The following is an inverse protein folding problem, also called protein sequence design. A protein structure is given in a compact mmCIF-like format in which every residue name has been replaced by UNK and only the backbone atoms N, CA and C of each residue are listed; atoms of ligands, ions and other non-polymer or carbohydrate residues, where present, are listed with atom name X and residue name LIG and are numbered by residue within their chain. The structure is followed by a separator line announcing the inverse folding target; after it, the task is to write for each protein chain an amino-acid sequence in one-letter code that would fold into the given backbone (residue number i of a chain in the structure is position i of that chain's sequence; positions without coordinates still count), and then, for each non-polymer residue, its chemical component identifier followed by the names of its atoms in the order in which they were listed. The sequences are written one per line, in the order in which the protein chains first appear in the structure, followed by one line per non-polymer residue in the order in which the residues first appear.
data_IF_800851154446
#
_entry.id   IF_800851154446
#
_cell.length_a   1.000
_cell.length_b   1.000
_cell.length_c   1.000
_cell.angle_alpha   90.00
_cell.angle_beta   90.00
_cell.angle_gamma   90.00
#
_symmetry.space_group_name_H-M   'P 1'
#
loop_
_entity.id
_entity.type
_entity.pdbx_description
1 polymer ?
#
# COMPACT_ATOMS: atom_id res chain seq x y z
N UNK A 1 17.82 17.27 72.50
CA UNK A 1 17.53 18.15 71.37
C UNK A 1 17.68 17.63 70.38
N UNK A 2 16.24 17.57 69.46
CA UNK A 2 15.37 17.82 68.24
C UNK A 2 16.54 16.67 67.31
N UNK A 3 15.09 15.53 67.06
CA UNK A 3 15.00 15.25 65.35
C UNK A 3 16.14 13.96 64.98
N UNK A 4 15.96 12.97 64.20
CA UNK A 4 16.37 12.33 62.78
C UNK A 4 15.20 11.25 62.72
N UNK A 5 13.93 11.44 62.00
CA UNK A 5 13.25 11.18 61.21
C UNK A 5 13.71 10.57 59.65
N UNK A 6 14.09 9.00 59.00
CA UNK A 6 14.42 8.92 58.05
C UNK A 6 13.04 7.18 57.68
N UNK A 7 12.02 7.47 57.33
CA UNK A 7 11.18 7.64 55.79
C UNK A 7 11.29 6.36 55.24
N UNK A 8 10.54 5.14 55.32
CA UNK A 8 10.06 4.17 54.32
C UNK A 8 10.48 4.54 53.07
N UNK A 9 11.75 3.36 52.42
CA UNK A 9 11.24 3.47 51.19
C UNK A 9 10.06 2.56 50.38
N UNK A 10 9.41 2.93 49.62
CA UNK A 10 7.90 2.81 49.21
C UNK A 10 8.91 2.13 47.45
N UNK A 11 8.65 0.98 47.12
CA UNK A 11 9.51 0.12 45.91
C UNK A 11 8.92 0.24 44.52
N UNK A 12 8.82 1.33 44.03
CA UNK A 12 7.63 1.46 42.88
C UNK A 12 8.31 0.82 41.84
N UNK A 13 7.29 -0.56 41.27
CA UNK A 13 7.54 -1.35 40.19
C UNK A 13 7.23 -0.43 39.03
N UNK A 14 8.35 -0.02 38.55
CA UNK A 14 8.11 0.43 36.99
C UNK A 14 7.70 -0.67 36.05
N UNK A 15 6.19 -0.55 35.44
CA UNK A 15 6.59 -1.80 34.36
C UNK A 15 6.97 -1.41 32.97
N UNK A 16 7.22 -2.70 32.97
CA UNK A 16 7.86 -2.46 31.45
C UNK A 16 7.08 -1.94 30.56
N UNK A 17 7.28 -0.88 29.63
CA UNK A 17 7.04 -0.47 28.60
C UNK A 17 7.75 -1.07 27.66
N UNK A 18 7.23 -2.57 27.24
CA UNK A 18 7.60 -2.53 25.54
C UNK A 18 7.19 -1.61 24.91
N UNK A 19 8.54 -0.73 24.18
CA UNK A 19 8.64 0.03 23.29
C UNK A 19 8.23 -0.35 21.82
N UNK A 20 7.17 -0.65 21.59
CA UNK A 20 7.39 -0.55 20.13
C UNK A 20 8.04 0.03 19.36
N UNK A 21 9.17 -0.60 18.60
CA UNK A 21 10.27 0.36 18.04
C UNK A 21 9.33 0.68 16.54
N UNK A 22 9.63 2.16 16.13
CA UNK A 22 8.95 2.29 15.07
C UNK A 22 9.50 1.53 14.22
N UNK A 23 8.59 0.81 13.24
CA UNK A 23 8.70 0.48 12.25
C UNK A 23 9.78 0.97 11.01
N UNK A 24 10.68 0.27 11.00
CA UNK A 24 11.84 0.91 10.53
C UNK A 24 11.34 2.27 9.24
N UNK A 25 12.46 2.67 8.24
CA UNK A 25 11.97 3.86 6.99
C UNK A 25 11.45 2.46 5.74
N UNK A 26 10.30 2.60 5.78
CA UNK A 26 9.87 1.97 4.74
C UNK A 26 10.58 1.85 3.13
N UNK A 27 11.34 1.05 2.57
CA UNK A 27 11.97 1.21 1.56
C UNK A 27 11.08 0.53 0.10
N UNK A 28 11.78 1.27 -0.78
CA UNK A 28 11.01 0.61 -2.21
C UNK A 28 12.08 0.12 -2.78
N UNK A 29 11.05 -0.54 -4.24
CA UNK A 29 12.30 -0.45 -5.19
C UNK A 29 13.13 0.22 -5.68
N UNK A 30 14.18 -0.18 -5.91
CA UNK A 30 15.61 0.43 -6.22
C UNK A 30 14.97 1.44 -7.45
N UNK A 31 14.50 0.76 -8.38
CA UNK A 31 13.67 1.96 -9.54
C UNK A 31 13.38 1.11 -10.06
N UNK A 32 12.27 1.72 -10.95
CA UNK A 32 11.17 1.14 -11.34
C UNK A 32 11.58 2.00 -12.97
N UNK A 33 10.81 1.43 -14.07
CA UNK A 33 10.43 1.86 -15.47
C UNK A 33 9.48 1.79 -15.47
N UNK A 34 8.59 2.93 -15.62
CA UNK A 34 7.64 3.03 -15.88
C UNK A 34 6.51 2.85 -16.92
N UNK A 35 7.44 3.07 -18.37
CA UNK A 35 6.59 1.96 -19.82
C UNK A 35 6.94 0.79 -19.48
N UNK A 36 7.52 -0.32 -18.76
CA UNK A 36 7.21 -1.58 -18.33
C UNK A 36 6.04 -2.03 -17.08
N UNK A 37 6.17 -0.90 -16.16
CA UNK A 37 5.04 -1.23 -15.29
C UNK A 37 3.29 -0.71 -15.70
N UNK A 38 3.54 0.22 -17.35
CA UNK A 38 2.03 0.21 -17.58
C UNK A 38 1.34 -0.87 -17.85
N UNK A 39 0.23 -0.59 -18.02
CA UNK A 39 -1.00 -1.75 -18.62
C UNK A 39 -1.59 -2.43 -17.46
N UNK A 40 -2.34 -3.29 -17.84
CA UNK A 40 -2.99 -3.37 -16.63
C UNK A 40 -2.30 -4.28 -15.68
N UNK A 41 -2.64 -4.40 -14.45
CA UNK A 41 -2.41 -4.94 -13.07
C UNK A 41 -4.17 -5.11 -12.78
N UNK A 42 -3.98 -7.07 -12.01
CA UNK A 42 -4.73 -7.66 -10.95
C UNK A 42 -4.25 -7.51 -9.60
N UNK A 43 -5.48 -7.63 -8.91
CA UNK A 43 -5.09 -6.98 -7.50
C UNK A 43 -5.91 -8.23 -7.07
N UNK A 44 -4.51 -8.95 -6.23
CA UNK A 44 -4.43 -10.29 -6.05
C UNK A 44 -5.07 -10.39 -4.76
N UNK A 45 -4.16 -9.26 -3.86
CA UNK A 45 -5.07 -8.68 -1.87
C UNK A 45 -4.56 -7.62 -2.05
N UNK A 46 -5.46 -7.42 -1.21
CA UNK A 46 -5.25 -5.52 -0.58
C UNK A 46 -5.70 -5.70 0.88
N UNK A 47 -5.27 -4.88 1.91
CA UNK A 47 -5.47 -4.20 3.03
C UNK A 47 -7.24 -3.40 3.02
N UNK A 48 -7.82 -3.62 4.03
CA UNK A 48 -9.54 -3.26 4.08
C UNK A 48 -9.30 -1.79 3.88
N UNK A 49 -9.90 -1.60 2.72
CA UNK A 49 -10.26 -0.01 2.74
C UNK A 49 -11.43 0.30 2.43
N UNK A 50 -12.35 1.64 2.71
CA UNK A 50 -13.89 2.07 2.97
C UNK A 50 -13.76 1.79 1.08
N UNK A 51 -13.14 2.93 0.19
CA UNK A 51 -13.03 3.13 -0.93
C UNK A 51 -12.98 1.62 -1.57
N UNK A 52 -12.88 0.31 -1.76
CA UNK A 52 -12.81 -0.89 -2.24
C UNK A 52 -14.06 -1.86 -1.20
N UNK A 53 -14.49 -1.56 -0.25
CA UNK A 53 -15.43 -2.66 0.75
C UNK A 53 -16.66 -3.44 0.27
N UNK A 54 -16.92 -3.08 -1.27
CA UNK A 54 -17.90 -3.77 -2.10
C UNK A 54 -16.86 -4.55 -3.40
N UNK A 55 -15.92 -4.53 -3.64
CA UNK A 55 -15.50 -4.81 -4.73
C UNK A 55 -15.00 -6.12 -4.41
N UNK A 56 -14.74 -7.22 -5.51
CA UNK A 56 -14.69 -8.50 -5.53
C UNK A 56 -13.35 -8.63 -6.32
N UNK A 57 -13.28 -8.42 -7.41
CA UNK A 57 -11.91 -8.77 -8.01
C UNK A 57 -12.27 -6.77 -8.63
N UNK A 58 -10.65 -6.71 -8.47
CA UNK A 58 -10.04 -5.51 -9.01
C UNK A 58 -8.92 -5.13 -9.96
N UNK A 59 -8.93 -4.47 -10.56
CA UNK A 59 -7.92 -4.22 -11.62
C UNK A 59 -6.96 -2.39 -11.69
N UNK A 60 -6.09 -2.29 -11.82
CA UNK A 60 -5.56 -1.23 -11.99
C UNK A 60 -4.54 -0.95 -13.43
N UNK A 61 -5.38 -0.31 -14.53
CA UNK A 61 -4.50 0.29 -15.77
C UNK A 61 -3.84 1.83 -16.17
N UNK A 62 -2.49 1.13 -15.75
CA UNK A 62 -1.40 2.31 -15.80
C UNK A 62 -1.32 2.95 -17.34
N UNK A 63 -1.30 3.64 -17.82
CA UNK A 63 -0.49 4.04 -18.84
C UNK A 63 0.28 5.88 -18.85
N UNK A 64 1.60 5.64 -19.01
CA UNK A 64 2.35 6.77 -19.11
C UNK A 64 2.20 7.82 -20.44
N UNK A 65 1.96 8.71 -20.04
CA UNK A 65 2.10 9.74 -20.70
C UNK A 65 2.94 10.85 -21.21
N UNK A 66 2.80 11.11 -22.47
CA UNK A 66 3.86 12.41 -23.07
C UNK A 66 4.67 13.28 -22.05
N UNK A 67 3.88 13.65 -21.10
CA UNK A 67 4.27 14.61 -20.03
C UNK A 67 4.98 13.99 -18.85
N UNK A 68 5.09 12.45 -19.12
CA UNK A 68 5.73 12.26 -17.84
C UNK A 68 4.86 11.77 -16.76
N UNK A 69 3.54 12.31 -16.89
CA UNK A 69 2.85 11.64 -16.13
C UNK A 69 1.77 10.17 -16.19
N UNK A 70 1.65 9.70 -15.14
CA UNK A 70 1.10 7.89 -15.60
C UNK A 70 -0.52 8.60 -15.05
N UNK A 71 -1.50 8.09 -16.48
CA UNK A 71 -3.22 8.15 -15.94
C UNK A 71 -3.19 6.38 -15.39
N UNK A 72 -3.91 6.45 -14.60
CA UNK A 72 -4.26 5.69 -13.62
C UNK A 72 -6.28 5.23 -13.91
N UNK A 73 -6.35 4.17 -13.89
CA UNK A 73 -7.53 3.24 -14.54
C UNK A 73 -8.00 2.60 -13.17
N UNK A 74 -8.84 2.48 -12.46
CA UNK A 74 -9.16 1.43 -11.45
C UNK A 74 -10.66 1.05 -11.63
N UNK A 75 -10.74 -0.51 -11.48
CA UNK A 75 -12.23 -0.85 -12.11
C UNK A 75 -11.72 -1.77 -11.14
N UNK A 76 -13.60 -2.67 -10.68
CA UNK A 76 -13.81 -3.54 -9.95
C UNK A 76 -15.21 -3.97 -10.23
N UNK A 77 -15.40 -5.76 -10.09
CA UNK A 77 -16.22 -5.92 -9.95
C UNK A 77 -16.66 -6.31 -8.68
N UNK A 78 -18.22 -5.84 -8.41
CA UNK A 78 -19.06 -6.31 -7.41
C UNK A 78 -19.00 -7.65 -6.83
N UNK A 79 -19.51 -7.98 -5.81
CA UNK A 79 -20.67 -9.18 -5.47
C UNK A 79 -21.71 -9.36 -5.95
N UNK A 80 -22.85 -8.01 -6.63
CA UNK A 80 -23.89 -7.83 -7.56
C UNK A 80 -23.10 -8.16 -9.24
N UNK A 81 -22.50 -8.31 -9.70
CA UNK A 81 -21.55 -8.33 -11.25
C UNK A 81 -21.52 -6.67 -11.59
N UNK A 82 -21.99 -5.80 -10.58
CA UNK A 82 -21.74 -4.15 -11.07
C UNK A 82 -20.58 -4.12 -11.14
N UNK A 83 -19.75 -3.62 -12.22
CA UNK A 83 -18.68 -2.58 -12.63
C UNK A 83 -19.11 -1.78 -12.05
N UNK A 84 -17.89 -0.97 -11.27
CA UNK A 84 -17.26 0.37 -10.82
C UNK A 84 -16.12 0.72 -11.05
N UNK A 85 -16.13 2.22 -11.65
CA UNK A 85 -14.84 2.26 -12.17
C UNK A 85 -14.16 3.90 -11.93
N UNK A 86 -12.92 3.99 -11.72
CA UNK A 86 -12.46 5.28 -11.17
C UNK A 86 -11.21 5.46 -12.13
N UNK A 87 -10.94 6.95 -12.70
CA UNK A 87 -9.87 7.75 -13.48
C UNK A 87 -9.15 8.74 -12.25
N UNK A 88 -8.06 8.53 -12.50
CA UNK A 88 -7.08 9.84 -11.91
C UNK A 88 -5.55 9.62 -12.58
N UNK A 89 -4.99 10.70 -12.13
CA UNK A 89 -3.48 10.93 -12.77
C UNK A 89 -3.03 10.67 -11.48
N UNK A 90 -1.47 9.92 -11.62
CA UNK A 90 -0.08 9.90 -11.02
C UNK A 90 1.10 10.80 -11.41
N UNK A 91 1.32 11.06 -10.37
CA UNK A 91 2.80 12.36 -10.49
C UNK A 91 3.80 11.41 -9.88
N UNK A 92 5.13 11.36 -10.55
CA UNK A 92 6.22 11.22 -9.70
C UNK A 92 7.06 11.98 -8.53
N UNK A 93 7.36 11.44 -7.55
CA UNK A 93 7.57 12.34 -6.67
C UNK A 93 9.27 12.24 -6.08
N UNK A 94 9.32 11.31 -6.60
CA UNK A 94 10.92 10.58 -6.44
C UNK A 94 11.52 10.23 -8.29
N UNK A 95 12.21 11.00 -8.51
CA UNK A 95 12.44 11.16 -10.21
C UNK A 95 13.64 10.33 -10.04
N UNK A 96 14.23 10.41 -8.86
CA UNK A 96 16.09 9.20 -9.01
C UNK A 96 15.71 7.72 -9.22
N UNK A 97 14.30 7.50 -8.59
CA UNK A 97 13.57 5.57 -8.26
C UNK A 97 13.08 5.63 -9.23
N UNK A 98 12.03 6.54 -9.30
CA UNK A 98 10.62 6.81 -9.52
C UNK A 98 9.68 5.42 -9.55
N UNK A 99 10.31 5.22 -8.14
CA UNK A 99 9.45 4.35 -6.83
C UNK A 99 8.10 5.03 -6.08
N UNK A 100 7.94 6.20 -5.98
CA UNK A 100 7.46 7.01 -5.41
C UNK A 100 6.31 7.48 -6.08
N UNK A 101 4.96 8.12 -5.68
CA UNK A 101 3.96 8.55 -6.62
C UNK A 101 2.73 9.00 -6.18
N UNK A 102 2.19 10.32 -6.40
CA UNK A 102 1.25 11.33 -5.83
C UNK A 102 0.11 10.70 -6.76
N UNK A 103 -0.94 10.10 -6.35
CA UNK A 103 -1.97 9.58 -7.10
C UNK A 103 -3.10 10.71 -7.15
N UNK A 104 -3.89 11.17 -7.85
CA UNK A 104 -5.30 12.35 -7.31
C UNK A 104 -6.17 11.19 -8.53
N UNK A 105 -7.09 10.85 -7.91
CA UNK A 105 -8.84 10.43 -8.45
C UNK A 105 -9.55 11.68 -8.93
N UNK A 106 -10.08 11.29 -10.68
CA UNK A 106 -11.27 12.27 -10.68
C UNK A 106 -12.29 12.13 -10.32
N UNK A 107 -12.86 12.86 -8.78
CA UNK A 107 -13.80 12.71 -7.95
C UNK A 107 -13.52 13.79 -7.38
N UNK A 108 -14.24 15.07 -6.65
CA UNK A 108 -14.58 15.77 -5.91
C UNK A 108 -13.33 15.67 -5.19
N UNK A 109 -14.37 14.94 -4.17
CA UNK A 109 -14.42 14.54 -3.43
C UNK A 109 -12.90 14.02 -2.75
N UNK A 110 -11.93 13.57 -3.70
CA UNK A 110 -10.80 12.61 -3.68
C UNK A 110 -9.64 13.79 -3.72
N UNK A 111 -10.33 14.61 -5.05
CA UNK A 111 -9.17 15.57 -5.22
C UNK A 111 -9.51 16.83 -4.12
N UNK A 112 -10.55 16.89 -3.10
CA UNK A 112 -10.40 17.67 -1.93
C UNK A 112 -9.49 16.73 -0.72
N UNK A 113 -9.47 15.75 -0.58
CA UNK A 113 -8.48 14.94 0.25
C UNK A 113 -7.26 14.69 -0.12
N UNK A 114 -7.08 14.85 -1.67
CA UNK A 114 -5.88 14.94 -1.72
C UNK A 114 -5.05 16.40 -1.81
N UNK A 115 -5.72 17.25 -2.13
CA UNK A 115 -5.47 18.81 -1.47
C UNK A 115 -4.96 18.88 0.15
N UNK A 116 -5.24 18.04 1.03
CA UNK A 116 -5.55 17.80 2.08
C UNK A 116 -4.72 17.00 2.66
N UNK A 117 -4.33 16.04 1.93
CA UNK A 117 -3.44 14.94 2.98
C UNK A 117 -2.29 14.46 1.63
N UNK A 118 -2.06 14.87 -0.07
CA UNK A 118 -1.18 15.06 -0.37
C UNK A 118 0.21 15.68 0.91
N UNK A 119 1.14 14.51 0.96
CA UNK A 119 2.55 14.21 1.45
C UNK A 119 3.22 14.67 0.09
N UNK A 120 4.56 14.99 0.59
CA UNK A 120 5.70 15.57 -0.42
C UNK A 120 5.95 13.68 -0.64
N UNK A 121 5.68 12.72 0.10
CA UNK A 121 6.18 11.84 0.04
C UNK A 121 5.52 10.74 -0.64
N UNK A 122 4.28 11.40 -1.51
CA UNK A 122 3.05 10.88 -2.06
C UNK A 122 2.63 9.55 -1.69
N UNK A 123 1.77 9.09 -2.37
CA UNK A 123 0.35 8.29 -1.46
C UNK A 123 0.78 6.91 -2.66
N UNK A 124 1.44 6.68 -3.07
CA UNK A 124 1.58 5.10 -3.84
C UNK A 124 2.94 4.82 -4.06
N UNK A 125 3.09 3.95 -3.29
CA UNK A 125 5.12 3.78 -2.86
C UNK A 125 4.90 2.25 -3.75
N UNK A 126 5.81 1.72 -4.31
CA UNK A 126 5.93 0.83 -4.92
C UNK A 126 7.06 0.08 -4.19
N UNK A 127 6.57 -0.69 -3.35
CA UNK A 127 7.52 -1.18 -2.27
C UNK A 127 8.29 -2.63 -2.99
N UNK A 128 7.90 -3.26 -4.23
CA UNK A 128 8.85 -4.27 -4.82
C UNK A 128 8.24 -4.88 -6.02
N UNK A 129 8.51 -4.90 -7.12
CA UNK A 129 8.44 -5.06 -8.50
C UNK A 129 9.71 -6.47 -8.66
N UNK A 130 8.81 -7.67 -9.71
CA UNK A 130 9.90 -8.65 -10.18
C UNK A 130 10.73 -7.51 -11.49
N UNK A 131 11.69 -8.79 -11.45
CA UNK A 131 12.56 -8.06 -12.69
C UNK A 131 11.88 -8.01 -13.99
N UNK A 132 10.74 -9.05 -14.09
CA UNK A 132 10.10 -9.03 -15.51
C UNK A 132 8.91 -8.60 -15.70
N UNK A 133 8.64 -7.98 -14.25
CA UNK A 133 7.09 -7.00 -14.21
C UNK A 133 5.81 -7.19 -14.43
N UNK A 134 6.02 -8.59 -13.79
CA UNK A 134 4.90 -10.01 -13.35
C UNK A 134 4.03 -9.67 -12.27
N UNK A 135 4.50 -9.35 -11.15
CA UNK A 135 4.61 -9.14 -9.50
C UNK A 135 4.82 -7.91 -8.94
N UNK A 136 4.28 -7.43 -8.63
CA UNK A 136 4.26 -5.89 -7.58
C UNK A 136 3.82 -5.77 -6.14
N UNK A 137 4.19 -5.00 -5.27
CA UNK A 137 3.59 -4.43 -3.64
C UNK A 137 3.43 -3.19 -3.96
N UNK A 138 2.08 -2.62 -3.37
CA UNK A 138 2.34 -1.17 -3.20
C UNK A 138 1.78 -1.21 -2.07
N UNK A 139 1.88 -0.18 -1.20
CA UNK A 139 1.46 0.36 -0.42
C UNK A 139 1.74 2.05 -0.21
N UNK A 140 1.16 2.68 0.94
CA UNK A 140 1.43 3.85 1.46
C UNK A 140 2.03 4.12 2.73
N UNK A 141 2.92 5.53 2.29
CA UNK A 141 4.39 5.15 3.90
C UNK A 141 3.75 4.65 5.31
N UNK A 142 2.63 5.19 5.69
CA UNK A 142 1.71 5.03 6.83
C UNK A 142 1.26 3.34 7.33
N UNK A 143 1.44 2.65 5.94
CA UNK A 143 1.28 1.05 6.25
C UNK A 143 0.14 0.94 6.25
N UNK A 144 -1.43 1.79 6.34
CA UNK A 144 -2.35 1.54 6.27
C UNK A 144 -3.20 0.96 4.73
N UNK A 145 -2.38 1.04 3.78
CA UNK A 145 -3.16 0.56 2.60
C UNK A 145 -1.89 -0.20 1.86
N UNK A 146 -2.46 -1.08 1.56
CA UNK A 146 -1.42 -2.17 0.57
C UNK A 146 -1.94 -3.26 -0.50
N UNK A 147 -1.86 -2.90 -1.33
CA UNK A 147 -1.83 -4.00 -2.55
C UNK A 147 -0.98 -5.31 -3.40
N UNK A 148 -1.38 -5.81 -3.62
CA UNK A 148 -0.54 -6.99 -4.16
C UNK A 148 -1.14 -7.13 -5.39
N UNK A 149 -0.20 -7.25 -6.69
CA UNK A 149 -0.49 -6.56 -8.17
C UNK A 149 -0.31 -8.08 -9.20
N UNK A 150 -0.41 -8.75 -9.49
CA UNK A 150 0.26 -9.55 -10.77
C UNK A 150 -0.51 -8.97 -11.94
N UNK A 151 0.32 -9.64 -13.41
CA UNK A 151 0.19 -9.00 -13.96
C UNK A 151 -1.42 -10.34 -14.93
N UNK A 152 -1.77 -11.73 -14.29
CA UNK A 152 -2.37 -12.48 -13.97
C UNK A 152 -3.35 -12.07 -13.11
N UNK A 153 -4.69 -12.76 -13.32
CA UNK A 153 -5.62 -12.45 -12.27
C UNK A 153 -5.65 -13.78 -10.98
N UNK A 154 -4.22 -14.82 -11.24
CA UNK A 154 -4.40 -15.40 -10.00
C UNK A 154 -2.61 -16.05 -10.06
N UNK A 155 -2.55 -16.16 -9.11
CA UNK A 155 -0.79 -16.30 -8.61
C UNK A 155 -0.55 -17.56 -8.20
N UNK A 156 0.16 -18.35 -8.30
CA UNK A 156 0.05 -19.92 -7.25
C UNK A 156 0.44 -19.14 -5.81
N UNK A 157 0.47 -20.53 -5.21
CA UNK A 157 0.46 -19.97 -3.66
C UNK A 157 1.83 -19.69 -3.11
N UNK A 158 2.74 -20.30 -3.59
CA UNK A 158 4.17 -19.82 -3.12
C UNK A 158 4.48 -18.68 -3.47
N UNK A 159 4.41 -18.11 -4.87
CA UNK A 159 4.16 -16.34 -5.23
C UNK A 159 3.52 -15.96 -4.05
N UNK A 160 2.40 -16.15 -3.56
CA UNK A 160 1.23 -15.31 -2.70
C UNK A 160 2.38 -15.52 -1.31
N UNK A 161 2.77 -16.32 -0.99
CA UNK A 161 3.33 -16.39 0.09
C UNK A 161 4.62 -15.51 0.70
N UNK A 162 5.30 -15.25 -0.63
CA UNK A 162 6.43 -14.83 -0.82
C UNK A 162 6.36 -13.37 -0.26
N UNK A 163 5.06 -12.80 -1.11
CA UNK A 163 4.90 -11.46 -1.23
C UNK A 163 4.32 -11.11 0.27
N UNK A 164 3.39 -11.80 1.15
CA UNK A 164 2.89 -11.64 2.08
C UNK A 164 3.81 -11.53 3.02
N UNK A 165 4.80 -12.57 2.98
CA UNK A 165 5.79 -12.48 3.96
C UNK A 165 6.78 -11.34 3.69
N UNK A 166 6.99 -10.86 2.47
CA UNK A 166 7.29 -9.79 2.20
C UNK A 166 6.89 -8.59 2.80
N UNK A 167 5.77 -8.34 2.48
CA UNK A 167 4.62 -7.54 3.33
C UNK A 167 4.85 -7.21 4.86
N UNK A 168 4.83 -8.61 5.62
CA UNK A 168 4.81 -8.52 7.17
C UNK A 168 5.70 -8.49 7.86
N UNK A 169 7.08 -8.33 6.85
CA UNK A 169 8.33 -8.12 7.16
C UNK A 169 8.76 -6.10 7.37
N UNK A 170 7.73 -5.79 6.38
CA UNK A 170 7.32 -4.05 6.10
C UNK A 170 6.55 -3.38 7.28
N UNK A 171 6.25 -4.48 8.38
CA UNK A 171 5.42 -3.96 9.26
C UNK A 171 3.76 -3.38 8.90
N UNK A 172 3.60 -4.09 7.76
CA UNK A 172 2.16 -4.13 7.51
C UNK A 172 0.93 -5.54 8.28
N UNK A 173 -0.15 -4.98 8.60
CA UNK A 173 -1.24 -6.05 9.11
C UNK A 173 -1.36 -7.01 8.34
N UNK A 174 -0.46 -7.52 7.91
CA UNK A 174 -1.05 -9.06 6.85
C UNK A 174 -2.24 -9.92 6.94
N UNK A 175 -2.54 -10.00 8.48
CA UNK A 175 -3.21 -10.79 9.00
C UNK A 175 -4.88 -10.50 8.75
N UNK A 176 -4.46 -9.29 7.95
CA UNK A 176 -6.12 -8.85 7.15
C UNK A 176 -6.29 -8.11 6.23
N UNK A 177 -5.47 -8.87 5.29
CA UNK A 177 -5.21 -9.19 3.92
C UNK A 177 -6.80 -10.35 3.49
N UNK A 178 -7.61 -9.01 2.53
CA UNK A 178 -8.44 -9.66 1.74
C UNK A 178 -7.83 -9.77 0.61
N UNK A 179 -7.94 -11.14 -0.14
CA UNK A 179 -7.23 -11.90 -1.13
C UNK A 179 -8.61 -11.90 -2.25
N UNK A 180 -8.49 -11.55 -3.67
CA UNK A 180 -8.72 -11.79 -4.61
C UNK A 180 -9.73 -13.60 -4.67
N UNK A 181 -10.96 -13.72 -5.20
CA UNK A 181 -11.36 -14.66 -5.37
C UNK A 181 -10.34 -15.58 -6.90
N UNK A 182 -10.00 -16.47 -6.70
CA UNK A 182 -9.34 -16.80 -7.72
C UNK A 182 -10.42 -17.61 -9.24
N UNK A 183 -10.00 -16.80 -10.06
CA UNK A 183 -11.20 -17.09 -11.56
C UNK A 183 -11.67 -18.81 -11.53
N UNK A 184 -12.59 -19.16 -11.69
CA UNK A 184 -12.37 -20.57 -12.27
C UNK A 184 -12.79 -20.50 -13.62
N UNK A 185 -11.69 -21.18 -13.89
CA UNK A 185 -12.01 -21.15 -15.76
C UNK A 185 -12.93 -21.74 -16.03
#
# INVERSE_FOLDING_TARGET
MLKTLTMGVFCLMLGACSSVEPAGQLPTALSVDLSRYSGIWHEIARLPMWGQRNCVRSTAEYRLLDSGKVAVRNACTTSTGEEISIEGVATVVDPEHRAKLNVVFDQWAAKLVALLTSSEQGNYWILRVDPDYRLAIVGTPDRDYLWILARTPSIDEASYQDMVSFTQRLGFQTEHLIRAPVSAD
#
